data_IF_105525799652
#
_entry.id   IF_105525799652
#
_cell.length_a   1.000
_cell.length_b   1.000
_cell.length_c   1.000
_cell.angle_alpha   90.00
_cell.angle_beta   90.00
_cell.angle_gamma   90.00
#
_symmetry.space_group_name_H-M   'P 1'
#
loop_
_entity.id
_entity.type
_entity.pdbx_description
1 polymer ?
#
# COMPACT_ATOMS: atom_id res chain seq x y z
N UNK A 1 -11.17 57.76 8.28
CA UNK A 1 -9.58 57.06 8.40
C UNK A 1 -10.40 55.94 9.17
N UNK A 2 -11.21 55.95 10.50
CA UNK A 2 -11.33 54.93 11.61
C UNK A 2 -12.18 53.79 11.09
N UNK A 3 -13.07 54.70 10.28
CA UNK A 3 -14.83 53.86 9.59
C UNK A 3 -13.98 52.70 8.61
N UNK A 4 -13.26 52.98 7.58
CA UNK A 4 -12.85 52.26 6.65
C UNK A 4 -12.53 50.99 7.33
N UNK A 5 -11.43 51.27 8.31
CA UNK A 5 -10.77 49.86 8.96
C UNK A 5 -11.77 48.57 9.80
N UNK A 6 -12.90 49.22 9.91
CA UNK A 6 -13.69 47.89 11.15
C UNK A 6 -14.58 47.87 10.08
N UNK A 7 -15.31 48.61 8.44
CA UNK A 7 -15.79 47.79 6.94
C UNK A 7 -15.16 46.66 7.02
N UNK A 8 -13.71 46.74 6.89
CA UNK A 8 -12.98 45.74 6.35
C UNK A 8 -12.73 44.57 6.91
N UNK A 9 -12.73 44.74 8.44
CA UNK A 9 -12.75 43.60 9.36
C UNK A 9 -13.95 42.84 10.02
N UNK A 10 -15.12 43.56 9.45
CA UNK A 10 -16.38 42.57 9.51
C UNK A 10 -16.80 41.61 7.74
N UNK A 11 -16.07 42.18 6.95
CA UNK A 11 -15.88 41.48 5.24
C UNK A 11 -15.31 40.63 5.54
N UNK A 12 -14.22 40.65 5.73
CA UNK A 12 -13.44 39.13 6.52
C UNK A 12 -13.59 38.29 7.10
N UNK A 13 -14.42 38.15 8.65
CA UNK A 13 -15.50 37.77 9.22
C UNK A 13 -16.58 37.09 8.34
N UNK A 14 -17.19 37.43 7.13
CA UNK A 14 -18.00 37.36 6.65
C UNK A 14 -17.43 36.18 5.58
N UNK A 15 -16.33 36.31 4.69
CA UNK A 15 -15.71 35.27 4.09
C UNK A 15 -14.50 34.15 4.56
N UNK A 16 -15.20 33.89 6.15
CA UNK A 16 -14.34 32.66 6.96
C UNK A 16 -15.15 31.62 6.71
N UNK A 17 -16.69 31.74 5.95
CA UNK A 17 -17.21 30.11 5.78
C UNK A 17 -15.88 29.53 5.22
N UNK A 18 -15.64 28.47 5.97
CA UNK A 18 -14.28 27.53 5.25
C UNK A 18 -15.38 26.99 4.06
N UNK A 19 -14.81 27.44 2.58
CA UNK A 19 -15.39 26.71 1.59
C UNK A 19 -15.48 25.20 1.53
N UNK A 20 -16.30 24.45 1.59
CA UNK A 20 -16.37 23.24 1.83
C UNK A 20 -15.95 22.45 0.92
N UNK A 21 -14.58 21.92 1.01
CA UNK A 21 -14.33 21.11 -0.31
C UNK A 21 -14.75 19.60 -0.12
N UNK A 22 -14.35 19.11 -1.43
CA UNK A 22 -14.84 17.71 -1.58
C UNK A 22 -14.64 16.48 -0.24
N UNK A 23 -14.12 16.96 0.11
CA UNK A 23 -13.15 15.77 1.47
C UNK A 23 -14.27 16.09 2.87
N UNK A 24 -14.70 17.43 2.93
CA UNK A 24 -15.43 17.83 3.78
C UNK A 24 -16.89 17.11 3.79
N UNK A 25 -17.12 17.24 2.86
CA UNK A 25 -18.85 16.87 2.57
C UNK A 25 -18.45 15.64 2.23
N UNK A 26 -17.76 14.84 2.05
CA UNK A 26 -17.57 13.08 1.76
C UNK A 26 -17.64 12.76 3.37
N UNK A 27 -16.55 13.34 4.29
CA UNK A 27 -16.79 13.01 5.93
C UNK A 27 -18.01 13.23 6.48
N UNK A 28 -18.63 14.30 6.39
CA UNK A 28 -20.30 14.49 6.60
C UNK A 28 -20.91 13.42 5.76
N UNK A 29 -20.81 12.83 4.78
CA UNK A 29 -21.56 12.11 3.91
C UNK A 29 -21.50 10.79 4.42
N UNK A 30 -20.24 9.91 4.89
CA UNK A 30 -19.96 9.13 5.46
C UNK A 30 -20.56 8.79 7.13
N UNK A 31 -19.98 10.08 8.03
CA UNK A 31 -20.51 10.04 9.21
C UNK A 31 -22.12 9.88 9.69
N UNK A 32 -22.67 10.67 8.50
CA UNK A 32 -24.60 10.02 8.68
C UNK A 32 -24.96 8.87 8.04
N UNK A 33 -23.86 8.15 6.90
CA UNK A 33 -24.40 7.09 6.69
C UNK A 33 -24.27 6.20 7.69
N UNK A 34 -23.34 6.29 8.54
CA UNK A 34 -22.74 5.20 9.64
C UNK A 34 -24.11 5.66 10.81
N UNK A 35 -24.78 6.41 10.87
CA UNK A 35 -25.30 6.66 12.02
C UNK A 35 -27.02 6.61 11.72
N UNK A 36 -26.80 6.50 9.53
CA UNK A 36 -28.74 6.37 9.61
C UNK A 36 -29.43 4.60 9.64
N UNK A 37 -30.22 4.85 10.31
CA UNK A 37 -31.03 3.61 10.61
C UNK A 37 -32.54 3.53 9.79
N UNK A 38 -32.88 4.50 9.08
CA UNK A 38 -33.98 4.69 8.50
C UNK A 38 -33.56 4.94 6.86
N UNK A 39 -34.91 5.25 5.97
CA UNK A 39 -34.59 5.52 4.78
C UNK A 39 -34.67 7.02 4.82
N UNK A 40 -35.27 8.29 5.72
CA UNK A 40 -34.75 9.40 5.65
C UNK A 40 -33.73 9.84 5.58
N UNK A 41 -32.59 8.86 6.78
CA UNK A 41 -31.30 9.08 7.37
C UNK A 41 -30.15 8.60 6.13
N UNK A 42 -30.68 7.82 5.68
CA UNK A 42 -29.83 7.02 3.92
C UNK A 42 -30.30 8.08 2.37
N UNK A 43 -31.46 8.62 2.59
CA UNK A 43 -31.60 9.56 1.88
C UNK A 43 -30.81 10.87 1.89
N UNK A 44 -30.84 11.60 3.02
CA UNK A 44 -29.99 12.69 4.03
C UNK A 44 -28.34 12.14 3.45
N UNK A 45 -27.97 11.39 4.00
CA UNK A 45 -27.12 10.88 3.50
C UNK A 45 -26.21 11.04 1.97
N UNK A 46 -27.05 10.39 1.55
CA UNK A 46 -27.24 10.46 -0.25
C UNK A 46 -26.71 11.22 -0.79
N UNK A 47 -27.98 12.45 -0.27
CA UNK A 47 -28.37 14.00 -1.15
C UNK A 47 -26.69 14.63 -0.63
N UNK A 48 -25.67 14.25 0.21
CA UNK A 48 -24.75 14.57 0.90
C UNK A 48 -23.28 14.48 -0.51
N UNK A 49 -23.53 13.10 -0.89
CA UNK A 49 -22.73 12.33 -1.63
C UNK A 49 -22.83 13.33 -3.23
N UNK A 50 -24.30 13.47 -3.43
CA UNK A 50 -24.88 13.78 -4.63
C UNK A 50 -24.62 15.46 -5.09
N UNK A 51 -24.38 16.06 -3.60
CA UNK A 51 -23.72 17.53 -3.79
C UNK A 51 -22.29 17.24 -4.13
N UNK A 52 -21.79 16.58 -3.47
CA UNK A 52 -20.66 16.57 -3.63
C UNK A 52 -20.06 16.58 -5.20
N UNK A 53 -20.15 15.80 -5.58
CA UNK A 53 -20.69 15.14 -6.64
C UNK A 53 -20.70 16.42 -7.97
N UNK A 54 -22.08 16.34 -7.65
CA UNK A 54 -22.33 17.88 -8.51
C UNK A 54 -21.46 19.02 -8.43
N UNK A 55 -20.19 19.40 -7.14
CA UNK A 55 -19.31 20.42 -7.16
C UNK A 55 -18.29 20.38 -6.87
N UNK A 56 -17.76 19.04 -7.43
CA UNK A 56 -16.65 19.01 -7.76
C UNK A 56 -16.58 17.35 -8.51
N UNK A 57 -17.11 17.33 -9.57
CA UNK A 57 -17.04 16.44 -10.46
C UNK A 57 -15.63 15.65 -10.69
N UNK A 58 -14.50 16.22 -11.39
CA UNK A 58 -12.91 15.84 -10.77
C UNK A 58 -12.68 15.27 -9.66
N UNK A 59 -13.32 15.66 -8.55
CA UNK A 59 -12.54 15.02 -7.66
C UNK A 59 -13.34 13.64 -7.16
N UNK A 60 -13.92 13.03 -7.70
CA UNK A 60 -15.48 11.82 -7.42
C UNK A 60 -13.99 10.34 -7.19
N UNK A 61 -13.89 10.02 -5.73
CA UNK A 61 -13.09 8.82 -5.88
C UNK A 61 -14.24 7.70 -5.98
N UNK A 62 -13.66 6.40 -6.00
CA UNK A 62 -13.74 5.28 -5.53
C UNK A 62 -14.76 4.59 -5.10
N UNK A 63 -13.99 5.36 -3.75
CA UNK A 63 -14.89 4.74 -2.23
C UNK A 63 -16.13 5.46 -2.29
N UNK A 64 -16.52 6.91 -2.54
CA UNK A 64 -17.29 7.97 -2.40
C UNK A 64 -18.34 7.09 -3.64
N UNK A 65 -18.12 6.57 -4.73
CA UNK A 65 -19.01 5.98 -5.61
C UNK A 65 -19.66 4.94 -5.27
N UNK A 66 -18.61 4.07 -4.52
CA UNK A 66 -19.19 3.11 -3.89
C UNK A 66 -20.53 3.24 -2.44
N UNK A 67 -19.78 3.92 -1.76
CA UNK A 67 -20.89 4.61 -0.77
C UNK A 67 -22.73 4.95 -1.27
N UNK A 68 -22.34 5.71 -2.42
CA UNK A 68 -23.22 6.41 -2.89
C UNK A 68 -24.53 4.65 -3.49
N UNK A 69 -23.73 4.22 -4.25
CA UNK A 69 -24.40 3.40 -4.44
C UNK A 69 -25.11 2.34 -3.47
N UNK A 70 -24.70 2.05 -2.62
CA UNK A 70 -24.77 1.74 -1.43
C UNK A 70 -26.29 2.22 -0.60
N UNK A 71 -26.31 3.26 -0.84
CA UNK A 71 -27.25 4.05 0.06
C UNK A 71 -28.40 4.04 -0.78
N UNK A 72 -28.02 4.06 -2.72
CA UNK A 72 -29.44 4.16 -3.43
C UNK A 72 -29.92 2.54 -3.73
N UNK A 73 -29.14 2.14 -3.44
CA UNK A 73 -30.08 0.58 -3.23
C UNK A 73 -30.78 0.32 -1.97
N UNK A 74 -29.94 0.93 -0.33
CA UNK A 74 -31.04 0.72 0.37
C UNK A 74 -32.31 1.73 0.70
N UNK A 75 -32.14 2.28 -0.54
CA UNK A 75 -33.03 3.55 -0.67
C UNK A 75 -34.56 2.43 -1.97
N UNK A 76 -34.04 1.53 -2.38
CA UNK A 76 -34.86 0.75 -3.29
C UNK A 76 -34.73 1.15 -4.55
N UNK A 77 -33.86 2.40 -4.76
CA UNK A 77 -33.45 3.00 -6.02
C UNK A 77 -32.53 2.10 -6.82
N UNK A 78 -33.06 0.89 -7.72
CA UNK A 78 -31.87 0.31 -8.58
C UNK A 78 -31.03 0.85 -9.51
N UNK A 79 -32.05 1.76 -10.16
CA UNK A 79 -31.58 2.31 -11.65
C UNK A 79 -30.29 3.61 -10.81
N UNK A 80 -30.61 4.05 -9.75
CA UNK A 80 -29.17 5.04 -9.12
C UNK A 80 -28.12 4.01 -8.71
N UNK A 81 -28.63 3.02 -8.12
CA UNK A 81 -27.81 2.23 -7.68
C UNK A 81 -26.57 1.66 -8.65
N UNK A 82 -27.12 1.10 -9.98
CA UNK A 82 -26.41 0.70 -10.81
C UNK A 82 -26.04 1.90 -11.81
N UNK A 83 -26.45 3.25 -11.81
CA UNK A 83 -25.47 4.01 -12.41
C UNK A 83 -24.25 4.49 -11.63
N UNK A 84 -23.79 4.38 -10.28
CA UNK A 84 -22.90 4.79 -9.81
C UNK A 84 -22.19 3.65 -9.97
N UNK A 85 -22.51 2.23 -9.90
CA UNK A 85 -21.98 0.52 -9.88
C UNK A 85 -21.55 0.65 -11.39
N UNK A 86 -22.47 0.90 -12.42
CA UNK A 86 -21.11 0.75 -13.97
C UNK A 86 -20.28 2.01 -14.19
N UNK A 87 -20.45 2.95 -13.56
CA UNK A 87 -19.54 3.62 -13.50
C UNK A 87 -18.11 3.56 -12.95
N UNK A 88 -18.22 2.52 -11.66
CA UNK A 88 -16.91 1.84 -11.15
C UNK A 88 -16.44 1.44 -11.88
N UNK A 89 -17.55 0.25 -12.61
CA UNK A 89 -16.61 -1.02 -13.37
C UNK A 89 -16.34 -0.51 -14.29
N UNK A 90 -16.45 0.56 -15.20
CA UNK A 90 -15.70 1.06 -16.17
C UNK A 90 -14.30 1.95 -16.02
N UNK A 91 -13.79 2.11 -14.73
CA UNK A 91 -12.82 2.86 -14.50
C UNK A 91 -11.77 2.21 -14.86
N UNK A 92 -10.78 2.38 -15.45
CA UNK A 92 -9.77 1.62 -15.58
C UNK A 92 -8.67 1.99 -13.82
N UNK A 93 -7.62 0.81 -13.94
CA UNK A 93 -7.01 0.87 -12.51
C UNK A 93 -5.89 1.89 -12.41
N UNK A 94 -5.86 2.63 -11.15
CA UNK A 94 -4.56 4.12 -11.92
C UNK A 94 -3.62 3.51 -11.12
N UNK A 95 -3.13 1.92 -10.33
CA UNK A 95 -2.22 1.65 -9.29
C UNK A 95 -1.69 2.81 -8.46
N UNK A 96 -2.28 3.76 -7.92
CA UNK A 96 -2.60 4.65 -6.76
C UNK A 96 -3.69 4.03 -6.00
N UNK A 97 -4.90 3.85 -6.21
CA UNK A 97 -6.02 3.69 -5.53
C UNK A 97 -6.57 2.16 -5.72
N UNK A 98 -7.05 2.03 -4.66
CA UNK A 98 -7.62 0.43 -4.88
C UNK A 98 -8.87 -0.02 -5.60
N UNK A 99 -8.60 -1.26 -6.12
CA UNK A 99 -9.49 -1.32 -7.63
C UNK A 99 -10.74 -1.72 -7.42
N UNK A 100 -11.43 -0.77 -8.33
CA UNK A 100 -12.76 -0.52 -9.03
C UNK A 100 -13.54 -2.05 -8.47
N UNK A 101 -13.06 -2.86 -9.60
CA UNK A 101 -13.40 -4.32 -9.67
C UNK A 101 -13.88 -4.80 -8.33
N UNK A 102 -13.48 -4.61 -7.49
CA UNK A 102 -12.99 -5.09 -6.06
C UNK A 102 -14.08 -4.96 -5.21
N UNK A 103 -15.08 -3.86 -5.42
CA UNK A 103 -16.49 -3.64 -4.95
C UNK A 103 -17.48 -4.23 -5.81
N UNK A 104 -17.45 -4.74 -6.56
CA UNK A 104 -18.56 -5.77 -7.40
C UNK A 104 -18.20 -7.09 -6.97
N UNK A 105 -17.01 -7.20 -6.83
CA UNK A 105 -16.95 -9.27 -6.85
C UNK A 105 -16.14 -9.83 -5.61
N UNK A 106 -16.08 -9.30 -4.75
CA UNK A 106 -15.43 -9.26 -3.41
C UNK A 106 -16.65 -10.15 -2.85
N UNK A 107 -16.22 -10.83 -2.06
CA UNK A 107 -16.76 -11.82 -1.27
C UNK A 107 -18.42 -11.62 -0.62
N UNK A 108 -18.29 -10.36 -0.27
CA UNK A 108 -19.06 -9.65 1.00
C UNK A 108 -20.19 -8.70 -0.34
N UNK A 109 -19.75 -8.33 -1.57
CA UNK A 109 -20.44 -7.48 -2.54
C UNK A 109 -21.69 -8.26 -2.36
N UNK A 110 -22.16 -9.62 -3.05
CA UNK A 110 -23.45 -10.41 -2.76
C UNK A 110 -24.22 -10.30 -1.34
N UNK A 111 -23.60 -10.07 -0.32
CA UNK A 111 -24.30 -9.41 0.90
C UNK A 111 -24.90 -8.42 0.84
N UNK A 112 -24.04 -7.47 0.63
CA UNK A 112 -24.28 -5.90 0.43
C UNK A 112 -25.47 -5.54 -0.71
N UNK A 113 -25.51 -6.29 -1.73
CA UNK A 113 -26.65 -6.17 -3.04
C UNK A 113 -27.30 -6.99 -3.43
N UNK A 114 -27.79 -7.91 -1.96
CA UNK A 114 -28.63 -9.23 -2.26
C UNK A 114 -29.66 -9.26 -3.25
N UNK A 115 -30.69 -7.94 -3.47
CA UNK A 115 -31.32 -8.25 -4.43
C UNK A 115 -31.22 -7.49 -5.29
N UNK A 116 -30.37 -6.85 -5.64
CA UNK A 116 -29.80 -6.64 -7.36
C UNK A 116 -28.81 -7.96 -8.29
N UNK A 117 -28.64 -8.58 -7.21
CA UNK A 117 -27.67 -10.34 -7.90
C UNK A 117 -28.76 -11.11 -9.17
N UNK A 118 -29.90 -10.75 -8.80
CA UNK A 118 -31.20 -11.11 -9.79
C UNK A 118 -31.13 -10.57 -11.30
N UNK A 119 -30.96 -9.10 -10.81
CA UNK A 119 -30.72 -8.43 -12.19
C UNK A 119 -29.79 -8.49 -12.89
N UNK A 120 -30.92 -8.63 -14.22
CA UNK A 120 -29.41 -8.75 -15.71
C UNK A 120 -28.24 -8.18 -15.48
N UNK A 121 -28.60 -6.62 -15.43
CA UNK A 121 -27.64 -5.40 -15.39
C UNK A 121 -26.29 -6.10 -14.35
N UNK A 122 -26.43 -6.96 -13.26
CA UNK A 122 -25.76 -7.05 -12.16
C UNK A 122 -24.24 -8.32 -13.12
N UNK A 123 -24.85 -9.39 -13.90
CA UNK A 123 -24.31 -10.51 -14.67
C UNK A 123 -23.00 -9.35 -15.36
N UNK A 124 -23.78 -8.44 -16.16
CA UNK A 124 -23.09 -7.72 -16.90
C UNK A 124 -21.87 -7.18 -16.39
N UNK A 125 -22.26 -6.21 -15.08
CA UNK A 125 -21.63 -5.75 -13.91
C UNK A 125 -20.00 -6.85 -13.75
N UNK A 126 -20.10 -8.03 -13.25
CA UNK A 126 -19.58 -9.08 -12.80
C UNK A 126 -18.84 -9.24 -13.89
N UNK A 127 -19.27 -9.51 -14.99
CA UNK A 127 -18.37 -9.84 -16.17
C UNK A 127 -17.53 -9.29 -16.33
N UNK A 128 -18.00 -7.66 -16.20
CA UNK A 128 -17.00 -6.25 -16.60
C UNK A 128 -15.95 -6.38 -15.91
N UNK A 129 -16.26 -6.53 -14.31
CA UNK A 129 -15.34 -6.39 -13.47
C UNK A 129 -14.30 -7.78 -13.19
N UNK A 130 -14.89 -8.96 -13.67
CA UNK A 130 -14.00 -10.08 -13.85
C UNK A 130 -12.67 -9.66 -15.11
N UNK A 131 -13.45 -9.12 -15.73
CA UNK A 131 -12.17 -9.02 -17.34
C UNK A 131 -11.35 -7.64 -16.73
N UNK A 132 -11.30 -6.91 -15.70
CA UNK A 132 -10.86 -5.78 -15.30
C UNK A 132 -9.78 -6.28 -14.23
N UNK A 133 -10.12 -7.22 -13.62
CA UNK A 133 -9.32 -7.76 -12.82
C UNK A 133 -8.22 -8.82 -13.12
N UNK A 134 -8.66 -9.33 -14.75
CA UNK A 134 -7.49 -10.33 -15.47
C UNK A 134 -6.63 -9.31 -15.78
N UNK A 135 -7.20 -8.00 -16.39
CA UNK A 135 -6.46 -7.22 -16.98
C UNK A 135 -5.39 -6.73 -16.00
N UNK A 136 -6.31 -5.90 -14.85
CA UNK A 136 -4.86 -5.39 -13.17
C UNK A 136 -3.90 -6.54 -13.15
N UNK A 137 -4.04 -7.94 -13.32
CA UNK A 137 -2.85 -8.87 -12.80
C UNK A 137 -2.30 -9.40 -13.66
N UNK A 138 -2.69 -8.97 -15.46
CA UNK A 138 -1.24 -8.85 -16.00
C UNK A 138 -0.77 -7.60 -16.85
N UNK A 139 -1.36 -6.79 -15.95
CA UNK A 139 -0.38 -5.37 -16.01
C UNK A 139 0.38 -5.67 -14.52
N UNK A 140 0.11 -5.93 -13.53
CA UNK A 140 0.56 -6.04 -12.26
C UNK A 140 2.06 -7.17 -12.75
N UNK A 141 2.14 -7.76 -13.79
CA UNK A 141 2.71 -9.12 -14.15
C UNK A 141 3.67 -8.50 -14.73
N UNK A 142 3.59 -7.86 -15.86
CA UNK A 142 4.00 -6.87 -16.58
C UNK A 142 4.95 -5.80 -16.00
N UNK A 143 4.85 -5.18 -14.88
CA UNK A 143 5.49 -4.15 -13.78
C UNK A 143 6.41 -4.70 -13.62
N UNK A 144 6.48 -6.09 -12.72
CA UNK A 144 7.08 -7.13 -11.71
C UNK A 144 8.33 -7.57 -12.78
N UNK A 145 7.81 -7.70 -13.60
CA UNK A 145 8.68 -8.72 -14.45
C UNK A 145 9.95 -7.55 -15.16
N UNK A 146 9.35 -6.25 -15.41
CA UNK A 146 10.01 -4.71 -15.50
C UNK A 146 11.21 -4.38 -14.46
N UNK A 147 10.31 -4.90 -13.14
CA UNK A 147 10.98 -4.73 -11.71
C UNK A 147 12.53 -5.80 -11.77
N UNK A 148 12.30 -6.56 -12.25
CA UNK A 148 13.04 -7.74 -12.30
C UNK A 148 14.09 -8.00 -13.26
N UNK A 149 14.08 -7.19 -14.57
CA UNK A 149 14.66 -7.36 -16.21
C UNK A 149 16.24 -6.46 -15.04
N UNK A 150 17.03 -7.41 -15.55
CA UNK A 150 18.45 -7.05 -15.28
C UNK A 150 19.14 -7.16 -16.81
N UNK A 151 20.64 -6.74 -17.23
CA UNK A 151 21.34 -6.91 -18.12
C UNK A 151 21.79 -8.52 -18.08
N UNK A 152 21.62 -8.82 -19.17
CA UNK A 152 22.18 -10.41 -19.14
C UNK A 152 23.73 -10.93 -18.64
N UNK A 153 23.58 -11.92 -17.59
CA UNK A 153 24.83 -12.26 -16.88
C UNK A 153 25.59 -13.37 -17.86
N UNK A 154 26.67 -13.32 -18.23
CA UNK A 154 27.45 -14.73 -18.34
C UNK A 154 28.14 -14.87 -17.63
N UNK A 155 27.92 -15.30 -16.08
CA UNK A 155 29.09 -15.34 -15.06
C UNK A 155 29.61 -16.75 -15.38
N UNK A 156 29.01 -17.59 -15.90
CA UNK A 156 29.01 -19.34 -15.93
C UNK A 156 30.04 -19.24 -17.27
N UNK A 157 30.57 -18.19 -17.75
CA UNK A 157 31.47 -18.32 -19.42
C UNK A 157 32.83 -18.44 -19.00
N UNK A 158 33.14 -17.69 -17.64
CA UNK A 158 34.40 -17.50 -17.58
C UNK A 158 35.02 -18.69 -16.66
N UNK A 159 35.98 -18.96 -17.35
CA UNK A 159 36.90 -20.53 -16.95
C UNK A 159 38.01 -19.76 -15.78
N UNK A 160 38.07 -18.83 -15.98
CA UNK A 160 39.62 -18.80 -14.95
C UNK A 160 38.77 -17.91 -13.38
N UNK A 161 39.19 -18.31 -12.60
CA UNK A 161 38.49 -17.47 -11.39
C UNK A 161 38.93 -16.22 -11.34
N UNK A 162 40.52 -15.99 -11.50
CA UNK A 162 40.73 -14.23 -11.76
C UNK A 162 39.89 -13.42 -12.38
N UNK A 163 39.42 -13.66 -13.51
CA UNK A 163 38.24 -12.62 -14.77
C UNK A 163 37.09 -12.79 -13.71
N UNK A 164 36.69 -14.33 -13.75
CA UNK A 164 35.64 -13.88 -12.84
C UNK A 164 35.65 -13.02 -11.01
N UNK A 165 36.61 -13.24 -10.52
CA UNK A 165 36.33 -12.62 -9.57
C UNK A 165 36.36 -11.11 -9.91
N UNK A 166 37.19 -10.64 -10.87
CA UNK A 166 36.69 -9.48 -11.07
C UNK A 166 35.67 -8.78 -11.65
N UNK A 167 35.10 -9.70 -12.39
CA UNK A 167 33.58 -9.64 -12.93
C UNK A 167 32.92 -9.47 -11.86
N UNK A 168 32.53 -10.41 -10.92
CA UNK A 168 32.12 -10.06 -9.37
C UNK A 168 32.19 -9.07 -8.69
N UNK A 169 33.59 -8.57 -8.57
CA UNK A 169 33.56 -7.53 -8.07
C UNK A 169 33.01 -6.12 -8.12
N UNK A 170 33.07 -6.17 -9.76
CA UNK A 170 32.22 -5.49 -10.70
C UNK A 170 30.65 -5.19 -10.79
N UNK A 171 30.28 -6.13 -10.45
CA UNK A 171 29.27 -6.86 -10.84
C UNK A 171 27.87 -5.38 -10.69
N UNK A 172 26.95 -5.26 -11.84
CA UNK A 172 26.14 -4.17 -12.35
C UNK A 172 25.34 -4.53 -13.43
N UNK A 173 24.38 -5.22 -13.11
CA UNK A 173 23.24 -5.56 -14.26
C UNK A 173 22.60 -4.75 -14.26
N UNK A 174 22.03 -4.09 -13.29
CA UNK A 174 20.68 -3.30 -13.00
C UNK A 174 20.63 -2.40 -14.28
N UNK A 175 19.24 -2.62 -14.71
CA UNK A 175 18.56 -1.34 -14.94
C UNK A 175 18.20 -0.45 -14.62
N UNK A 176 17.90 0.96 -15.60
CA UNK A 176 16.74 1.86 -14.95
C UNK A 176 15.19 1.18 -14.77
N UNK A 177 14.98 2.03 -13.88
CA UNK A 177 13.24 1.59 -13.32
C UNK A 177 12.45 2.81 -14.22
N UNK A 178 11.51 1.78 -15.09
CA UNK A 178 10.69 2.77 -15.40
C UNK A 178 9.23 3.39 -14.41
N UNK A 179 8.95 2.76 -13.16
CA UNK A 179 8.36 3.31 -12.06
C UNK A 179 8.98 3.73 -11.15
N UNK A 180 8.71 4.28 -10.25
CA UNK A 180 9.05 4.47 -8.70
C UNK A 180 8.54 3.30 -7.84
N UNK A 181 6.98 3.39 -7.88
CA UNK A 181 6.46 2.51 -7.31
C UNK A 181 6.57 0.74 -7.98
N UNK A 182 6.37 0.16 -7.04
CA UNK A 182 6.22 -1.44 -7.57
C UNK A 182 5.64 -2.52 -6.08
N UNK A 183 4.61 -2.97 -6.61
CA UNK A 183 3.48 -4.32 -6.25
C UNK A 183 4.19 -5.43 -6.60
N UNK A 184 4.96 -5.87 -5.79
CA UNK A 184 5.64 -7.12 -6.25
C UNK A 184 4.47 -8.79 -4.99
N UNK A 185 4.27 -9.48 -6.07
CA UNK A 185 4.24 -10.74 -5.36
C UNK A 185 4.94 -11.82 -4.64
N UNK A 186 4.41 -11.93 -3.97
CA UNK A 186 5.48 -13.32 -3.00
C UNK A 186 4.91 -14.40 -2.77
N UNK A 187 5.96 -15.66 -3.08
CA UNK A 187 5.05 -16.55 -2.62
C UNK A 187 5.97 -17.21 -1.70
N UNK A 188 4.95 -17.74 -0.62
CA UNK A 188 5.22 -18.16 0.72
C UNK A 188 5.42 -19.92 0.60
N UNK A 189 4.46 -20.51 0.11
CA UNK A 189 4.69 -21.72 -0.72
C UNK A 189 3.67 -21.88 -1.61
N UNK A 190 3.55 -23.16 -2.05
CA UNK A 190 2.72 -23.69 -3.14
C UNK A 190 1.35 -23.18 -3.01
N UNK A 191 0.60 -22.90 -2.31
CA UNK A 191 -0.71 -22.68 -1.88
C UNK A 191 -0.62 -21.56 -1.82
N UNK A 192 -0.23 -20.53 -1.12
CA UNK A 192 0.11 -19.23 -0.13
C UNK A 192 1.00 -18.59 -0.90
N UNK A 193 0.53 -17.14 -0.95
CA UNK A 193 1.41 -16.09 -1.21
C UNK A 193 0.94 -14.75 -0.70
N UNK A 194 1.06 -13.63 -0.62
CA UNK A 194 1.50 -11.94 0.00
C UNK A 194 2.39 -11.21 -0.83
N UNK A 195 2.35 -9.75 -0.83
CA UNK A 195 3.19 -9.41 -1.25
C UNK A 195 4.20 -8.27 -0.70
N UNK A 196 4.85 -7.63 -1.30
CA UNK A 196 5.47 -6.50 -0.61
C UNK A 196 5.63 -5.33 -1.57
N UNK A 197 6.00 -3.77 -1.03
CA UNK A 197 5.75 -2.82 -1.70
C UNK A 197 6.87 -2.13 -1.99
N UNK A 198 7.69 -1.28 -3.07
CA UNK A 198 9.09 -1.03 -3.10
C UNK A 198 8.68 0.38 -3.22
N UNK A 199 8.87 1.43 -3.29
CA UNK A 199 9.39 2.84 -3.58
C UNK A 199 10.59 3.01 -3.54
N UNK A 200 11.49 3.11 -5.05
CA UNK A 200 12.63 3.66 -5.57
C UNK A 200 12.95 5.32 -5.10
N UNK A 201 14.00 5.83 -4.95
CA UNK A 201 14.24 7.09 -5.21
C UNK A 201 13.64 7.60 -6.37
N UNK A 202 13.05 8.90 -6.45
CA UNK A 202 12.79 9.77 -7.95
C UNK A 202 13.61 9.38 -8.87
N UNK A 203 14.64 9.58 -8.61
CA UNK A 203 15.96 9.30 -9.91
C UNK A 203 16.47 8.27 -10.23
N UNK A 204 16.20 7.06 -9.38
CA UNK A 204 17.31 5.97 -8.87
C UNK A 204 17.87 5.69 -10.75
N UNK A 205 19.04 5.53 -10.21
CA UNK A 205 20.22 5.70 -11.29
C UNK A 205 20.88 3.88 -11.07
N UNK A 206 21.15 2.71 -11.81
CA UNK A 206 21.10 1.70 -11.41
C UNK A 206 22.80 1.39 -11.15
N UNK A 207 23.41 2.46 -11.15
CA UNK A 207 24.79 2.41 -10.96
C UNK A 207 25.51 3.31 -9.42
N UNK A 208 24.07 3.78 -8.83
CA UNK A 208 24.38 4.14 -7.39
C UNK A 208 24.18 2.87 -6.72
N UNK A 209 24.87 2.57 -5.50
CA UNK A 209 24.37 1.85 -4.36
C UNK A 209 23.45 2.58 -3.46
N UNK A 210 22.02 1.84 -3.11
CA UNK A 210 21.02 2.57 -2.12
C UNK A 210 20.64 2.00 -0.82
N UNK A 211 20.66 2.48 -0.19
CA UNK A 211 20.46 2.60 1.03
C UNK A 211 18.91 1.86 0.96
N UNK A 212 18.26 0.80 2.06
CA UNK A 212 17.37 0.21 1.60
C UNK A 212 16.30 -0.12 3.35
N UNK A 213 15.62 0.43 3.60
CA UNK A 213 14.30 0.21 4.57
C UNK A 213 13.49 -0.47 4.86
N UNK A 214 13.49 -1.71 5.10
CA UNK A 214 11.87 -2.26 5.60
C UNK A 214 11.29 -1.83 6.53
N UNK A 215 10.01 -0.95 6.56
CA UNK A 215 8.97 -0.87 7.15
C UNK A 215 7.94 -2.00 7.38
N UNK A 216 8.19 -2.94 8.34
CA UNK A 216 7.29 -3.71 9.13
C UNK A 216 6.04 -2.78 9.64
N UNK A 217 4.90 -3.08 8.99
CA UNK A 217 3.54 -3.02 9.44
C UNK A 217 2.97 -3.14 11.09
N UNK A 218 1.99 -2.74 11.42
CA UNK A 218 1.34 -2.89 12.71
C UNK A 218 0.24 -3.99 12.91
N UNK A 219 -0.06 -4.23 14.36
CA UNK A 219 -1.56 -5.60 14.07
C UNK A 219 -1.58 -6.52 13.02
N UNK A 220 -0.53 -6.75 13.12
CA UNK A 220 0.16 -7.89 12.36
C UNK A 220 -1.03 -9.45 12.63
N UNK A 221 -1.24 -10.08 14.03
CA UNK A 221 -2.29 -10.69 14.47
C UNK A 221 -3.85 -10.05 13.86
N UNK A 222 -3.93 -8.92 13.13
CA UNK A 222 -5.19 -9.17 12.58
C UNK A 222 -5.53 -8.64 10.80
N UNK A 223 -3.99 -9.13 10.41
CA UNK A 223 -4.22 -9.01 8.64
C UNK A 223 -4.06 -10.16 8.21
N UNK A 224 -4.83 -10.15 6.86
CA UNK A 224 -4.64 -10.91 5.68
C UNK A 224 -3.63 -10.65 5.45
N UNK A 225 -3.09 -11.64 4.24
CA UNK A 225 -2.23 -11.81 3.28
C UNK A 225 -3.24 -10.92 2.03
N UNK A 226 -2.31 -10.43 1.21
CA UNK A 226 -2.76 -9.85 0.08
C UNK A 226 -1.46 -10.03 -0.99
N UNK A 227 -1.99 -10.24 -2.08
CA UNK A 227 -1.12 -10.24 -3.32
C UNK A 227 -0.81 -9.57 -3.83
N UNK A 228 -1.63 -8.02 -4.08
CA UNK A 228 -0.79 -6.82 -4.38
C UNK A 228 -0.87 -5.39 -3.01
N UNK A 229 -0.38 -4.45 -3.51
CA UNK A 229 -0.24 -3.54 -2.89
C UNK A 229 -0.28 -1.70 -3.35
N UNK A 230 -0.98 -0.91 -3.02
CA UNK A 230 -0.54 0.19 -3.90
C UNK A 230 -0.24 1.51 -3.24
N UNK A 231 0.35 2.59 -3.30
CA UNK A 231 1.20 3.52 -2.84
C UNK A 231 0.67 4.46 -1.87
N UNK A 232 -1.11 4.55 -1.99
CA UNK A 232 -1.73 5.26 -1.04
C UNK A 232 -2.06 4.40 -0.30
N UNK A 233 -1.57 3.36 0.29
CA UNK A 233 -1.83 1.99 1.24
C UNK A 233 -0.15 2.67 2.07
N UNK A 234 0.60 2.76 1.43
CA UNK A 234 1.96 2.35 1.84
C UNK A 234 2.67 3.54 2.27
N UNK A 235 2.44 4.50 1.43
CA UNK A 235 3.49 5.83 1.43
C UNK A 235 2.74 7.52 2.16
N UNK A 236 1.48 6.74 2.46
CA UNK A 236 0.68 8.20 3.04
C UNK A 236 0.47 7.78 4.69
N UNK A 237 -0.38 8.19 4.84
CA UNK A 237 -0.48 8.06 7.06
C UNK A 237 0.24 8.28 7.50
N UNK A 238 0.84 7.75 8.56
CA UNK A 238 1.78 7.88 9.07
C UNK A 238 3.24 7.51 8.34
N UNK A 239 3.31 7.26 7.43
CA UNK A 239 4.46 7.33 6.45
C UNK A 239 4.46 7.39 5.68
N UNK A 240 3.88 8.59 5.88
CA UNK A 240 4.47 10.16 4.95
C UNK A 240 5.81 10.82 5.30
N UNK A 241 6.12 10.60 6.75
CA UNK A 241 7.11 11.00 7.18
C UNK A 241 8.66 10.19 6.20
N UNK A 242 8.44 8.45 6.42
CA UNK A 242 9.38 7.77 6.14
C UNK A 242 9.23 8.37 4.49
N UNK A 243 8.69 8.47 3.65
CA UNK A 243 8.30 8.36 2.16
C UNK A 243 9.57 10.07 2.10
N UNK A 244 9.27 11.07 3.42
CA UNK A 244 9.17 12.36 2.84
C UNK A 244 11.11 12.17 2.93
N UNK A 245 11.79 11.85 4.35
CA UNK A 245 12.94 11.15 4.22
C UNK A 245 13.54 10.38 3.32
N UNK A 246 13.06 9.28 3.04
CA UNK A 246 13.65 8.45 1.99
C UNK A 246 14.28 9.26 0.58
N UNK A 247 12.83 9.99 0.37
CA UNK A 247 13.30 11.06 -1.02
C UNK A 247 14.31 11.89 -0.63
N UNK A 248 14.67 12.30 0.37
CA UNK A 248 15.69 13.69 0.40
C UNK A 248 16.92 12.70 0.71
N UNK A 249 17.12 11.80 0.93
CA UNK A 249 18.13 10.81 1.31
C UNK A 249 18.29 9.24 0.12
N UNK A 250 17.35 9.37 -0.58
CA UNK A 250 17.85 8.07 -1.84
C UNK A 250 18.07 7.15 -0.84
N UNK A 251 16.63 6.53 -0.05
CA UNK A 251 16.20 5.34 0.33
C UNK A 251 15.28 4.44 -0.20
N UNK A 252 15.79 3.26 -0.70
CA UNK A 252 14.98 2.28 -1.22
C UNK A 252 13.56 1.88 -0.04
N UNK A 253 12.32 2.54 -0.13
CA UNK A 253 11.62 1.96 1.14
C UNK A 253 10.69 0.29 0.40
N UNK A 254 10.47 -0.29 1.27
CA UNK A 254 10.18 -1.89 1.57
C UNK A 254 8.82 -1.81 2.48
N UNK A 255 7.54 -2.33 1.98
CA UNK A 255 6.77 -2.05 3.12
C UNK A 255 5.97 -4.03 2.72
N UNK A 256 6.61 -4.84 3.47
CA UNK A 256 6.11 -6.09 3.44
C UNK A 256 4.98 -6.16 3.89
N UNK A 257 3.84 -7.10 3.50
CA UNK A 257 2.55 -7.81 4.07
C UNK A 257 2.85 -9.39 4.90
N UNK A 258 2.48 -8.80 6.23
CA UNK A 258 2.20 -9.73 7.20
C UNK A 258 1.04 -10.64 7.44
N UNK A 259 0.80 -11.43 8.37
CA UNK A 259 -0.83 -11.79 8.70
C UNK A 259 -0.41 -12.38 9.66
N UNK A 260 -1.19 -13.07 10.68
CA UNK A 260 -1.93 -13.46 12.01
C UNK A 260 -0.27 -15.15 11.80
N UNK A 261 -0.58 -16.10 10.83
CA UNK A 261 0.27 -16.98 11.03
C UNK A 261 1.85 -16.61 10.02
N UNK A 262 1.59 -15.58 8.84
CA UNK A 262 2.94 -15.59 8.30
C UNK A 262 3.52 -14.28 8.63
N UNK A 263 4.24 -13.98 9.80
CA UNK A 263 4.76 -12.52 9.79
C UNK A 263 6.42 -12.98 11.13
N UNK A 264 6.46 -11.61 11.25
CA UNK A 264 7.83 -11.09 11.91
C UNK A 264 7.80 -10.99 13.82
N UNK A 265 7.02 -11.80 14.29
CA UNK A 265 7.15 -11.56 15.51
C UNK A 265 6.12 -12.74 16.46
N UNK A 266 5.21 -13.49 15.98
CA UNK A 266 4.66 -14.50 17.14
C UNK A 266 4.34 -15.87 16.32
N UNK A 267 4.68 -15.60 14.93
CA UNK A 267 4.85 -17.17 14.17
C UNK A 267 6.66 -17.53 13.74
N UNK A 268 7.16 -18.16 13.79
CA UNK A 268 8.24 -18.90 13.45
C UNK A 268 7.68 -19.12 11.41
N UNK A 269 6.89 -19.10 10.71
CA UNK A 269 6.72 -19.61 9.42
C UNK A 269 6.55 -18.18 8.78
N UNK A 270 6.69 -17.18 9.11
CA UNK A 270 7.00 -16.11 8.25
C UNK A 270 8.36 -15.48 8.25
N UNK A 271 9.19 -16.00 9.25
CA UNK A 271 10.27 -14.80 9.77
C UNK A 271 11.58 -15.33 8.42
N UNK A 272 11.16 -15.80 8.07
CA UNK A 272 11.86 -16.45 6.59
C UNK A 272 11.82 -14.98 5.53
N UNK A 273 10.54 -14.18 4.99
CA UNK A 273 9.77 -13.86 4.09
C UNK A 273 10.87 -12.47 3.94
N UNK A 274 11.19 -11.71 5.21
CA UNK A 274 11.60 -10.31 5.09
C UNK A 274 13.34 -10.40 4.49
N UNK A 275 13.85 -11.95 4.90
CA UNK A 275 15.46 -12.01 4.11
C UNK A 275 15.19 -12.68 2.81
N UNK A 276 14.11 -13.25 1.81
CA UNK A 276 13.54 -13.70 1.07
C UNK A 276 13.60 -12.50 0.09
N UNK A 277 12.71 -11.66 0.46
CA UNK A 277 12.34 -10.43 -0.11
C UNK A 277 13.38 -9.63 -0.30
N UNK A 278 14.30 -9.47 0.79
CA UNK A 278 16.04 -8.89 0.15
C UNK A 278 16.90 -9.40 -0.68
N UNK A 279 16.52 -10.95 -0.76
CA UNK A 279 17.57 -11.51 -1.67
C UNK A 279 16.46 -11.12 -3.30
N UNK A 280 15.40 -10.94 -3.03
CA UNK A 280 14.57 -10.61 -4.31
C UNK A 280 14.27 -9.54 -5.12
N UNK A 281 15.22 -8.31 -4.12
CA UNK A 281 15.09 -6.82 -4.50
C UNK A 281 16.32 -7.42 -5.02
N UNK A 282 17.58 -7.70 -4.21
CA UNK A 282 19.19 -7.21 -4.54
C UNK A 282 19.43 -8.03 -6.11
N UNK A 283 18.42 -8.63 -6.45
CA UNK A 283 18.42 -9.22 -8.06
C UNK A 283 18.00 -8.21 -8.53
N UNK A 284 16.71 -7.24 -8.65
CA UNK A 284 16.57 -6.19 -9.07
C UNK A 284 17.35 -4.91 -9.68
N UNK A 285 17.55 -4.62 -8.25
CA UNK A 285 18.06 -3.24 -7.75
C UNK A 285 19.30 -3.12 -7.06
N UNK A 286 20.22 -1.79 -7.41
CA UNK A 286 21.46 -1.99 -6.76
C UNK A 286 22.00 -1.25 -5.31
N UNK A 287 21.59 -2.15 -4.69
CA UNK A 287 20.83 -2.28 -2.98
C UNK A 287 22.66 -1.88 -1.85
N UNK A 288 22.69 -1.16 -1.53
CA UNK A 288 23.89 -1.36 -0.85
C UNK A 288 23.81 -1.75 0.50
N UNK A 289 24.62 -2.98 0.27
CA UNK A 289 24.66 -4.63 1.58
C UNK A 289 24.72 -3.97 2.81
N UNK A 290 26.04 -2.95 2.96
CA UNK A 290 26.28 -2.19 3.97
C UNK A 290 25.03 -1.11 4.38
N UNK A 291 24.22 -1.29 4.00
CA UNK A 291 23.10 0.45 4.28
C UNK A 291 21.56 -0.56 4.51
N UNK A 292 20.93 -1.79 4.63
CA UNK A 292 20.16 -2.26 5.09
C UNK A 292 19.69 -2.61 6.19
N UNK A 293 18.35 -1.66 6.56
CA UNK A 293 17.58 -1.44 7.86
C UNK A 293 16.27 -1.70 8.03
N UNK A 294 15.88 -2.21 9.23
CA UNK A 294 14.56 -2.48 9.15
C UNK A 294 14.03 -1.97 10.69
N UNK A 295 12.88 -1.39 10.25
CA UNK A 295 11.82 -0.72 11.30
C UNK A 295 10.73 -1.38 11.34
N UNK A 296 9.76 -0.69 11.96
CA UNK A 296 7.97 -1.03 11.74
C UNK A 296 7.07 -0.09 12.89
N UNK A 297 6.26 -0.22 13.10
CA UNK A 297 5.28 0.37 14.38
C UNK A 297 4.85 -0.82 14.70
N UNK A 298 4.10 -0.66 16.40
CA UNK A 298 3.52 -1.64 17.48
C UNK A 298 4.35 -3.21 17.07
N UNK A 299 3.35 -4.00 16.35
CA UNK A 299 3.77 -5.18 15.83
C UNK A 299 5.21 -5.69 15.07
N UNK A 300 5.28 -4.11 13.91
CA UNK A 300 6.39 -4.34 13.53
C UNK A 300 7.56 -3.90 13.84
N UNK A 301 7.57 -2.95 15.24
CA UNK A 301 8.64 -2.39 15.40
C UNK A 301 9.01 -3.85 16.87
N UNK A 302 8.35 -4.77 17.13
CA UNK A 302 8.57 -5.49 17.93
C UNK A 302 9.12 -6.92 16.60
N UNK A 303 8.99 -6.75 15.47
CA UNK A 303 9.63 -7.44 14.44
C UNK A 303 10.75 -7.45 14.07
N UNK A 304 10.90 -5.70 14.20
CA UNK A 304 12.71 -5.34 14.04
C UNK A 304 13.14 -5.76 15.06
N UNK A 305 13.03 -5.66 16.30
CA UNK A 305 13.27 -6.69 17.74
C UNK A 305 13.92 -7.92 17.70
N UNK A 306 12.97 -8.52 16.75
CA UNK A 306 12.82 -9.86 16.36
C UNK A 306 14.24 -10.61 15.55
N UNK A 307 13.75 -9.82 14.46
CA UNK A 307 15.42 -9.63 13.61
C UNK A 307 16.29 -9.49 13.89
N UNK A 308 16.79 -8.61 15.02
CA UNK A 308 18.13 -7.98 15.81
C UNK A 308 18.56 -9.37 16.70
N UNK A 309 17.70 -9.96 17.19
CA UNK A 309 17.73 -11.09 18.41
C UNK A 309 18.16 -12.53 17.41
N UNK A 310 17.36 -13.06 16.48
CA UNK A 310 17.44 -13.83 15.07
C UNK A 310 18.12 -14.20 14.37
N UNK A 311 17.94 -13.12 13.60
CA UNK A 311 18.80 -13.33 12.09
C UNK A 311 19.42 -11.89 11.58
N UNK A 312 20.84 -11.15 12.30
CA UNK A 312 20.73 -10.04 12.41
C UNK A 312 21.47 -9.17 11.25
N UNK A 313 22.47 -10.43 10.63
CA UNK A 313 23.25 -10.95 9.47
C UNK A 313 23.30 -9.86 8.57
N UNK A 314 22.00 -9.84 7.84
CA UNK A 314 21.44 -8.69 6.62
C UNK A 314 21.49 -7.28 7.17
N UNK A 315 21.32 -6.57 8.04
CA UNK A 315 21.05 -5.65 8.48
C UNK A 315 21.82 -4.62 9.28
N UNK A 316 22.32 -3.73 8.83
CA UNK A 316 23.14 -2.72 8.96
C UNK A 316 22.38 -1.98 10.91
N UNK A 317 21.08 -1.67 10.93
CA UNK A 317 20.52 -1.25 12.03
C UNK A 317 19.28 -1.48 12.05
N UNK A 318 18.77 -1.32 13.28
CA UNK A 318 17.45 -1.83 13.56
C UNK A 318 16.32 -0.64 14.82
N UNK A 319 15.36 -0.53 14.21
CA UNK A 319 14.53 0.52 14.58
C UNK A 319 13.35 0.13 15.07
N UNK A 320 12.28 0.91 16.13
CA UNK A 320 11.15 0.27 16.25
C UNK A 320 10.39 1.90 16.95
N UNK A 321 8.46 2.32 16.45
CA UNK A 321 8.37 2.49 17.01
C UNK A 321 6.73 2.24 18.28
N UNK A 322 6.92 2.74 19.46
CA UNK A 322 6.08 2.09 20.16
C UNK A 322 6.17 0.54 19.75
N UNK A 323 7.21 0.24 20.33
CA UNK A 323 8.03 -1.33 20.45
C UNK A 323 7.63 -2.15 21.54
N UNK A 324 7.09 -3.38 21.87
CA UNK A 324 6.96 -3.99 22.25
C UNK A 324 8.78 -4.96 22.66
N UNK A 325 9.41 -4.82 22.93
CA UNK A 325 10.91 -5.63 22.71
C UNK A 325 10.98 -6.84 23.23
N UNK A 326 9.68 -7.52 22.63
CA UNK A 326 9.92 -8.90 23.03
C UNK A 326 10.08 -10.15 22.13
N UNK A 327 10.46 -11.22 22.22
CA UNK A 327 10.68 -12.37 21.43
C UNK A 327 9.47 -13.15 21.67
N UNK A 328 8.89 -13.56 21.00
CA UNK A 328 7.35 -14.32 20.88
C UNK A 328 7.64 -15.82 20.73
N UNK A 329 8.10 -15.87 19.75
CA UNK A 329 8.80 -17.05 19.47
C UNK A 329 10.22 -17.81 19.86
N UNK A 330 10.76 -19.17 19.85
CA UNK A 330 11.75 -18.86 20.46
C UNK A 330 12.93 -18.94 19.49
N UNK A 331 14.24 -18.92 20.17
CA UNK A 331 15.82 -18.64 19.74
C UNK A 331 16.23 -16.91 19.60
N UNK A 332 16.35 -17.18 20.95
CA UNK A 332 16.87 -15.80 21.54
C UNK A 332 18.26 -16.03 22.06
N UNK A 333 18.94 -14.93 21.12
CA UNK A 333 20.41 -14.56 20.63
C UNK A 333 20.99 -13.85 21.28
N UNK A 334 21.06 -13.52 22.36
CA UNK A 334 21.31 -11.95 23.34
C UNK A 334 22.90 -11.25 23.00
N UNK A 335 24.09 -12.63 22.02
CA UNK A 335 25.43 -11.98 21.73
C UNK A 335 24.91 -11.17 20.38
N UNK A 336 23.77 -11.82 19.75
CA UNK A 336 23.42 -10.53 18.34
C UNK A 336 23.32 -9.08 18.62
N UNK A 337 23.11 -8.98 19.43
CA UNK A 337 22.83 -7.36 20.21
C UNK A 337 24.45 -6.42 19.93
N UNK A 338 25.62 -7.42 20.56
CA UNK A 338 27.02 -6.73 20.87
C UNK A 338 27.08 -6.35 19.12
N UNK A 339 27.47 -4.84 19.44
CA UNK A 339 28.03 -4.17 18.16
C UNK A 339 26.69 -3.97 17.51
N UNK A 340 25.65 -4.13 17.67
CA UNK A 340 24.39 -3.32 16.96
C UNK A 340 23.04 -2.66 17.54
N UNK A 341 22.71 -1.60 16.79
CA UNK A 341 22.05 -0.46 17.98
C UNK A 341 20.60 -0.77 17.24
N UNK A 342 20.01 -0.87 18.59
CA UNK A 342 18.18 -0.89 18.62
C UNK A 342 17.81 0.45 19.11
N UNK A 343 17.13 0.89 18.13
CA UNK A 343 16.78 2.49 18.34
C UNK A 343 15.07 2.16 19.02
N UNK A 344 14.33 2.84 19.66
CA UNK A 344 13.04 2.33 19.56
C UNK A 344 12.91 3.99 20.60
N UNK A 345 11.72 4.37 19.75
CA UNK A 345 10.56 5.62 19.88
C UNK A 345 9.72 5.28 20.62
#
# INVERSE_FOLDING_TARGET
MRYCIVLFLVLLSLFAQAQENYSTLIRKAVENKKKAKDSIAYLHALGLYEDAFARFPDSIDQFSRYNASILAYKLNNKDKAFTYLSALAKKETDWKTYPAWNYIIRDYASEEYKDLIGDPRWQILKSDAIKNKDRFYIQLKVKEDEFFSIEPTNLDKFQDEKSLYEKIKNFNPYKAKKNQDYSISFKINDSTKTSFFIHLPKNYNPHKKYPLLFFLHGAVRSNALIDYQFADWNLGGWNRYYTKYAEQNDVILVFPKGSRQYNWMTSNEGFFMIPEMLESIKKAVNVDDNKVFISGHSNGGTGSFSYLMKQPTQFAGFYGFNTYPKIFTGGTFVENIKNRSFINF
#
